data_IF_410215248815
#
_entry.id   IF_410215248815
#
_cell.length_a   1.000
_cell.length_b   1.000
_cell.length_c   1.000
_cell.angle_alpha   90.00
_cell.angle_beta   90.00
_cell.angle_gamma   90.00
#
_symmetry.space_group_name_H-M   'P 1'
#
loop_
_entity.id
_entity.type
_entity.pdbx_description
1 polymer ?
#
# COMPACT_ATOMS: atom_id res chain seq x y z
N UNK A 1 8.90 -14.72 -9.33
CA UNK A 1 8.11 -15.31 -8.35
C UNK A 1 8.64 -14.46 -7.27
N UNK A 2 9.37 -13.50 -7.23
CA UNK A 2 9.32 -12.87 -5.56
C UNK A 2 8.10 -12.40 -5.10
N UNK A 3 8.48 -12.89 -3.82
CA UNK A 3 7.11 -12.28 -2.96
C UNK A 3 5.60 -13.14 -3.13
N UNK A 4 5.67 -14.58 -4.30
CA UNK A 4 4.55 -15.21 -4.48
C UNK A 4 3.56 -14.18 -5.19
N UNK A 5 3.70 -13.32 -5.50
CA UNK A 5 2.85 -12.44 -6.49
C UNK A 5 2.89 -12.62 -7.91
N UNK A 6 1.55 -13.12 -8.76
CA UNK A 6 1.38 -13.09 -10.18
C UNK A 6 1.16 -12.17 -11.07
N UNK A 7 1.76 -11.53 -11.32
CA UNK A 7 1.48 -10.09 -11.69
C UNK A 7 1.91 -10.35 -13.65
N UNK A 8 1.29 -9.39 -14.57
CA UNK A 8 1.29 -8.81 -15.77
C UNK A 8 2.33 -7.91 -15.88
N UNK A 9 3.31 -7.45 -16.81
CA UNK A 9 4.06 -6.32 -16.61
C UNK A 9 3.62 -4.93 -17.03
N UNK A 10 2.29 -5.40 -17.75
CA UNK A 10 1.21 -4.15 -18.03
C UNK A 10 0.94 -3.36 -16.48
N UNK A 11 1.02 -4.25 -15.21
CA UNK A 11 0.74 -3.94 -13.94
C UNK A 11 1.76 -3.00 -13.18
N UNK A 12 2.89 -3.19 -13.74
CA UNK A 12 4.05 -2.54 -12.98
C UNK A 12 4.02 -0.95 -13.90
N UNK A 13 4.51 -0.31 -12.54
CA UNK A 13 4.47 1.17 -12.58
C UNK A 13 5.92 1.29 -11.78
N UNK A 14 7.16 2.12 -13.03
CA UNK A 14 8.45 2.20 -12.44
C UNK A 14 8.30 3.91 -12.02
N UNK A 15 8.86 4.58 -10.83
CA UNK A 15 8.86 5.67 -10.16
C UNK A 15 10.29 6.43 -9.57
N UNK A 16 10.28 7.35 -9.79
CA UNK A 16 11.95 7.92 -9.12
C UNK A 16 11.38 8.17 -7.21
N UNK A 17 11.19 6.98 -6.83
CA UNK A 17 10.63 7.41 -5.45
C UNK A 17 9.34 6.36 -5.05
N UNK A 18 9.36 6.50 -3.75
CA UNK A 18 8.04 5.99 -3.02
C UNK A 18 6.74 7.52 -3.08
N UNK A 19 7.36 8.53 -2.77
CA UNK A 19 6.95 9.92 -2.73
C UNK A 19 6.18 9.99 -4.28
N UNK A 20 7.11 9.80 -5.30
CA UNK A 20 6.25 10.33 -6.51
C UNK A 20 5.25 9.52 -6.72
N UNK A 21 5.20 7.79 -6.05
CA UNK A 21 4.21 6.94 -6.92
C UNK A 21 3.03 7.33 -5.72
N UNK A 22 3.20 7.75 -4.57
CA UNK A 22 2.19 8.21 -3.88
C UNK A 22 1.59 9.65 -4.72
N UNK A 23 1.58 10.10 -4.99
CA UNK A 23 1.12 11.20 -6.21
C UNK A 23 0.74 10.68 -7.19
N UNK A 24 1.22 9.29 -8.03
CA UNK A 24 0.06 8.92 -8.88
C UNK A 24 -0.67 8.38 -8.06
N UNK A 25 -0.61 7.93 -6.94
CA UNK A 25 -1.88 6.87 -6.46
C UNK A 25 -3.25 7.97 -6.34
N UNK A 26 -2.88 8.99 -5.47
CA UNK A 26 -3.27 10.06 -5.29
C UNK A 26 -4.60 10.40 -6.99
N UNK A 27 -3.62 10.90 -7.45
CA UNK A 27 -4.69 11.23 -8.91
C UNK A 27 -5.28 10.03 -9.69
N UNK A 28 -4.54 8.90 -9.63
CA UNK A 28 -5.13 7.54 -10.06
C UNK A 28 -6.77 7.47 -9.03
N UNK A 29 -6.67 7.28 -7.48
CA UNK A 29 -7.68 6.65 -6.84
C UNK A 29 -8.98 7.89 -6.54
N UNK A 30 -8.18 9.16 -6.87
CA UNK A 30 -8.82 10.70 -6.29
C UNK A 30 -9.02 11.20 -5.06
N UNK A 31 -8.92 12.57 -4.95
CA UNK A 31 -8.97 12.67 -3.96
C UNK A 31 -10.51 13.24 -3.11
N UNK A 32 -11.40 12.59 -3.21
CA UNK A 32 -12.62 12.54 -2.64
C UNK A 32 -12.90 11.49 -2.03
N UNK A 33 -11.99 10.38 -1.20
CA UNK A 33 -12.15 9.42 -0.79
C UNK A 33 -11.49 9.72 0.58
N UNK A 34 -11.84 9.14 1.99
CA UNK A 34 -11.31 9.18 3.01
C UNK A 34 -10.14 8.28 2.92
N UNK A 35 -8.94 8.97 3.22
CA UNK A 35 -7.60 8.29 3.23
C UNK A 35 -7.28 7.26 4.76
N UNK A 36 -6.82 6.54 4.84
CA UNK A 36 -6.25 5.74 6.42
C UNK A 36 -4.86 5.93 6.13
N UNK A 37 -4.21 6.40 7.42
CA UNK A 37 -2.72 6.03 7.42
C UNK A 37 -2.77 5.89 9.13
N UNK A 38 -1.50 4.76 9.67
CA UNK A 38 -1.27 4.06 10.61
C UNK A 38 -0.63 4.99 11.82
N UNK A 39 -1.27 4.84 12.61
CA UNK A 39 -0.90 5.47 13.95
C UNK A 39 0.11 4.68 15.05
N UNK A 40 0.74 4.74 15.64
CA UNK A 40 2.24 5.66 14.98
C UNK A 40 1.99 5.23 13.66
N UNK A 41 3.17 5.77 12.90
CA UNK A 41 3.27 5.74 11.54
C UNK A 41 4.21 6.31 11.04
N UNK A 42 4.33 6.35 9.67
CA UNK A 42 5.23 7.07 8.85
C UNK A 42 4.88 8.92 8.54
N UNK A 43 5.48 9.46 9.84
CA UNK A 43 4.70 11.29 9.42
C UNK A 43 4.87 11.88 7.82
N UNK A 44 5.99 11.42 7.54
CA UNK A 44 5.75 12.08 5.86
C UNK A 44 4.77 11.99 4.91
N UNK A 45 4.33 10.87 5.45
CA UNK A 45 2.65 10.58 4.47
C UNK A 45 1.92 10.97 4.37
N UNK A 46 1.30 11.60 6.26
CA UNK A 46 0.31 12.66 6.49
C UNK A 46 0.74 13.81 5.82
N UNK A 47 1.77 14.37 5.91
CA UNK A 47 2.46 15.41 5.01
C UNK A 47 1.58 15.56 3.95
N UNK A 48 2.08 14.29 3.30
CA UNK A 48 2.14 14.43 1.82
C UNK A 48 0.28 14.17 1.31
N UNK A 49 -0.31 13.47 1.93
CA UNK A 49 -1.63 13.57 1.83
C UNK A 49 -2.26 14.82 1.87
N UNK A 50 -1.84 15.61 3.09
CA UNK A 50 -2.40 16.72 3.55
C UNK A 50 -2.13 18.33 2.48
N UNK A 51 -0.68 18.01 1.76
CA UNK A 51 -0.65 18.84 0.72
C UNK A 51 -1.24 18.57 -0.65
N UNK A 52 -1.57 17.39 -0.90
CA UNK A 52 -2.38 17.28 -1.98
C UNK A 52 -3.92 17.22 -1.71
N UNK A 53 -4.39 18.02 -0.83
CA UNK A 53 -6.02 18.31 -0.48
C UNK A 53 -6.81 16.37 -0.38
N UNK A 54 -5.81 15.81 0.56
CA UNK A 54 -7.06 14.40 0.53
C UNK A 54 -6.93 14.59 1.90
N UNK A 55 -8.35 13.78 2.08
CA UNK A 55 -9.09 14.14 3.69
C UNK A 55 -8.35 12.84 4.32
N UNK A 56 -7.49 12.61 4.64
CA UNK A 56 -6.77 11.53 6.02
C UNK A 56 -7.21 11.18 7.55
N UNK A 57 -7.39 9.91 7.79
CA UNK A 57 -7.84 10.01 9.17
C UNK A 57 -6.68 9.09 9.67
N UNK A 58 -6.59 9.23 10.99
CA UNK A 58 -5.34 8.03 11.37
C UNK A 58 -5.74 6.97 12.50
N UNK A 59 -5.78 5.95 12.40
CA UNK A 59 -6.08 4.50 12.02
C UNK A 59 -5.24 3.82 13.11
N UNK A 60 -5.53 3.65 14.32
CA UNK A 60 -4.93 2.55 15.73
C UNK A 60 -4.33 1.50 15.08
N UNK A 61 -3.32 1.17 15.77
CA UNK A 61 -2.83 0.16 15.77
C UNK A 61 -3.06 -0.73 17.58
N UNK A 62 -3.28 -2.13 17.07
CA UNK A 62 -3.48 -2.84 18.34
C UNK A 62 -1.80 -3.90 18.43
N UNK A 63 -2.21 -5.16 19.53
CA UNK A 63 -1.31 -6.13 19.11
C UNK A 63 -0.80 -6.75 17.88
N UNK A 64 -1.20 -6.57 16.79
CA UNK A 64 -1.54 -7.52 15.49
C UNK A 64 -1.55 -6.55 14.61
N UNK A 65 -0.73 -5.04 14.19
CA UNK A 65 -0.68 -4.30 13.70
C UNK A 65 -1.99 -3.73 13.31
N UNK A 66 -2.31 -3.03 12.34
CA UNK A 66 -3.80 -2.21 12.10
C UNK A 66 -5.18 -2.30 12.94
N UNK A 67 -5.57 -1.79 13.62
CA UNK A 67 -6.96 -1.78 14.07
C UNK A 67 -8.24 -1.97 13.12
N UNK A 68 -8.77 -3.14 12.97
CA UNK A 68 -9.69 -3.30 12.17
C UNK A 68 -10.86 -2.31 12.66
N UNK A 69 -11.03 -2.49 14.48
CA UNK A 69 -12.25 -1.72 14.66
C UNK A 69 -11.65 -0.22 14.34
N UNK A 70 -10.19 0.85 14.59
CA UNK A 70 -10.28 1.67 14.13
C UNK A 70 -10.66 2.07 12.69
N UNK A 71 -9.90 1.70 12.22
CA UNK A 71 -10.62 1.38 10.64
C UNK A 71 -11.74 1.58 10.19
N UNK A 72 -12.71 0.53 11.09
CA UNK A 72 -14.61 1.19 10.25
C UNK A 72 -14.80 1.99 11.13
N UNK A 73 -14.34 2.80 12.54
CA UNK A 73 -14.76 3.59 12.98
C UNK A 73 -14.56 5.28 12.23
N UNK A 74 -13.08 4.52 11.68
CA UNK A 74 -12.70 6.11 11.23
C UNK A 74 -13.36 6.31 10.07
N UNK A 75 -14.08 5.48 9.03
CA UNK A 75 -14.85 5.55 7.83
C UNK A 75 -14.27 5.35 6.47
N UNK A 76 -12.66 4.72 6.42
CA UNK A 76 -11.36 5.09 5.57
C UNK A 76 -12.57 4.29 4.46
N UNK A 77 -11.99 4.31 3.17
CA UNK A 77 -12.24 4.39 1.81
C UNK A 77 -10.58 3.58 1.27
N UNK A 78 -9.75 4.35 1.22
CA UNK A 78 -8.65 3.98 1.04
C UNK A 78 -7.49 3.72 1.94
N UNK A 79 -7.00 2.36 2.13
CA UNK A 79 -6.14 2.35 3.50
C UNK A 79 -4.77 2.17 3.34
N UNK A 80 -3.63 2.91 3.78
CA UNK A 80 -2.35 3.09 3.39
C UNK A 80 -1.83 2.23 4.76
N UNK A 81 -0.77 0.79 4.70
CA UNK A 81 -0.10 0.20 5.92
C UNK A 81 0.96 -0.60 5.32
N UNK A 82 1.37 -0.70 6.42
CA UNK A 82 2.68 -1.63 6.09
C UNK A 82 3.17 -2.68 6.80
N UNK A 83 2.42 -3.93 6.36
CA UNK A 83 2.01 -4.82 7.25
C UNK A 83 3.02 -6.18 7.26
N UNK A 84 4.03 -6.00 6.69
CA UNK A 84 5.27 -7.10 6.19
C UNK A 84 5.98 -6.92 7.79
N UNK A 85 6.67 -5.15 7.75
CA UNK A 85 7.23 -4.65 8.76
C UNK A 85 6.63 -3.21 8.62
N UNK A 86 5.93 -2.94 10.00
CA UNK A 86 5.32 -1.98 10.86
C UNK A 86 6.53 -0.58 10.96
N UNK A 87 6.70 0.30 10.28
CA UNK A 87 7.53 1.31 10.76
C UNK A 87 6.95 2.69 12.21
N UNK A 88 6.71 2.44 13.05
CA UNK A 88 8.79 2.75 13.73
C UNK A 88 8.25 1.26 14.67
N UNK A 89 7.13 0.42 15.00
CA UNK A 89 6.56 -0.18 15.86
C UNK A 89 7.59 -2.28 15.88
N UNK A 90 7.98 -2.28 14.63
CA UNK A 90 8.21 -3.18 14.20
C UNK A 90 7.39 -4.68 13.78
N UNK A 91 6.07 -4.75 14.25
CA UNK A 91 5.01 -5.70 14.29
C UNK A 91 4.71 -5.80 12.94
N UNK A 92 4.59 -7.50 12.66
CA UNK A 92 4.68 -8.31 11.21
C UNK A 92 3.12 -8.21 11.40
N UNK A 93 2.13 -7.90 10.74
CA UNK A 93 0.56 -8.32 10.86
C UNK A 93 0.23 -9.62 10.50
N UNK A 94 -0.43 -10.58 11.21
CA UNK A 94 -0.39 -12.13 11.29
C UNK A 94 -1.34 -12.25 9.88
N UNK A 95 -1.47 -13.45 9.54
CA UNK A 95 -2.54 -13.78 7.72
C UNK A 95 -3.87 -13.30 8.75
N UNK A 96 -4.18 -14.00 9.68
CA UNK A 96 -5.77 -13.80 10.23
C UNK A 96 -5.92 -12.31 9.83
N UNK A 97 -4.99 -11.32 10.06
CA UNK A 97 -5.55 -9.76 9.71
C UNK A 97 -5.17 -9.16 8.81
N UNK A 98 -4.56 -9.83 7.99
CA UNK A 98 -4.80 -9.41 6.36
C UNK A 98 -5.90 -10.37 6.06
N UNK A 99 -6.17 -11.48 6.25
CA UNK A 99 -7.53 -11.73 5.71
C UNK A 99 -8.82 -11.21 5.66
N UNK A 100 -8.78 -10.61 7.52
CA UNK A 100 -10.01 -9.84 7.92
C UNK A 100 -9.43 -8.38 7.20
N UNK A 101 -8.70 -7.80 6.71
CA UNK A 101 -8.26 -6.42 6.01
C UNK A 101 -8.38 -6.63 4.05
N UNK A 102 -8.53 -7.50 3.80
CA UNK A 102 -8.96 -8.33 2.35
C UNK A 102 -10.30 -8.61 2.34
N UNK A 103 -10.54 -8.92 3.31
CA UNK A 103 -12.12 -9.23 3.22
C UNK A 103 -13.08 -8.06 3.57
N UNK A 104 -12.35 -6.65 4.79
CA UNK A 104 -13.08 -5.80 4.28
C UNK A 104 -13.17 -4.43 3.10
N UNK A 105 -11.74 -4.78 2.42
CA UNK A 105 -11.74 -4.00 1.21
C UNK A 105 -12.70 -4.64 0.14
N UNK A 106 -13.03 -6.21 0.37
CA UNK A 106 -13.96 -6.58 -0.57
C UNK A 106 -15.34 -6.00 -0.55
N UNK A 107 -15.74 -5.76 0.44
CA UNK A 107 -16.79 -5.22 1.21
C UNK A 107 -17.93 -4.03 0.57
N UNK A 108 -16.81 -3.58 -0.17
CA UNK A 108 -17.38 -2.18 -1.04
C UNK A 108 -16.63 -1.91 -1.89
N UNK A 109 -16.93 -1.59 -3.12
CA UNK A 109 -16.48 -1.10 -4.29
C UNK A 109 -16.06 0.36 -4.27
N UNK A 110 -14.72 0.66 -4.64
CA UNK A 110 -13.62 1.45 -4.38
C UNK A 110 -13.34 2.10 -3.46
N UNK A 111 -13.19 0.89 -2.45
CA UNK A 111 -12.21 0.43 -1.07
C UNK A 111 -10.93 0.03 -1.76
N UNK A 112 -9.83 0.29 -1.58
CA UNK A 112 -8.32 -0.09 -1.52
C UNK A 112 -7.32 0.21 -0.63
N UNK A 113 -6.71 -1.29 -1.04
CA UNK A 113 -5.17 -1.55 0.02
C UNK A 113 -4.24 -1.24 -0.29
N UNK A 114 -3.28 -0.04 0.05
CA UNK A 114 -1.81 0.53 0.06
C UNK A 114 -0.92 -0.18 0.43
N UNK A 115 -0.50 -1.27 -0.06
CA UNK A 115 0.37 -1.90 0.64
C UNK A 115 1.97 -1.75 0.34
N UNK A 116 2.46 -0.94 1.40
CA UNK A 116 3.91 -0.32 1.33
C UNK A 116 4.67 -1.70 2.10
N UNK A 117 5.58 -2.03 1.18
CA UNK A 117 6.84 -2.95 1.37
C UNK A 117 8.08 -2.44 1.14
N UNK A 118 8.72 -2.01 2.34
CA UNK A 118 9.68 -0.43 2.08
C UNK A 118 10.57 -1.52 2.45
N UNK A 119 11.34 -2.49 2.77
CA UNK A 119 12.36 -3.05 3.27
C UNK A 119 11.77 -4.70 3.52
N UNK A 120 11.84 -5.24 2.58
CA UNK A 120 11.26 -6.43 1.88
C UNK A 120 12.25 -7.73 1.65
N UNK A 121 13.42 -6.66 1.32
CA UNK A 121 14.86 -7.49 0.84
C UNK A 121 15.31 -8.02 2.22
N UNK A 122 14.95 -7.03 3.62
CA UNK A 122 15.60 -7.27 4.52
C UNK A 122 15.02 -8.22 5.40
N UNK A 123 15.05 -9.54 5.39
CA UNK A 123 14.75 -10.61 6.07
C UNK A 123 15.71 -11.53 6.83
N UNK A 124 15.59 -11.46 8.13
CA UNK A 124 17.29 -12.80 9.13
C UNK A 124 15.43 -13.37 9.72
N UNK A 125 15.39 -14.54 8.54
CA UNK A 125 15.06 -15.84 8.87
C UNK A 125 13.72 -16.10 9.17
N UNK A 126 12.57 -17.37 8.42
CA UNK A 126 11.53 -17.35 9.26
C UNK A 126 10.98 -17.81 7.18
N UNK A 127 9.89 -18.44 7.58
CA UNK A 127 9.02 -18.36 5.64
C UNK A 127 8.56 -17.28 5.54
N UNK A 128 8.45 -16.59 4.39
CA UNK A 128 7.90 -15.68 4.13
C UNK A 128 6.44 -15.41 4.34
N UNK A 129 5.83 -14.42 4.93
CA UNK A 129 4.35 -14.28 5.08
C UNK A 129 4.10 -13.66 4.00
N UNK A 130 3.00 -14.51 3.08
CA UNK A 130 2.45 -13.65 1.76
C UNK A 130 1.84 -12.25 1.80
N UNK A 131 2.45 -11.55 0.73
CA UNK A 131 1.95 -9.98 0.97
C UNK A 131 0.29 -10.35 0.46
N UNK A 132 -0.31 -8.85 1.08
CA UNK A 132 -1.59 -8.89 0.99
C UNK A 132 -2.13 -8.80 0.13
N UNK A 133 -1.02 -8.31 -1.75
CA UNK A 133 -1.00 -8.81 -3.27
C UNK A 133 -1.33 -9.99 -3.65
N UNK A 134 -0.04 -10.81 -3.07
CA UNK A 134 -0.45 -11.91 -3.63
C UNK A 134 -1.54 -13.11 -2.85
N UNK A 135 -2.03 -12.63 -2.13
CA UNK A 135 -3.62 -13.30 -1.51
C UNK A 135 -4.48 -12.62 -1.48
N UNK A 136 -4.76 -11.81 -2.56
CA UNK A 136 -5.59 -10.85 -3.06
C UNK A 136 -6.59 -11.11 -3.92
N UNK A 137 -7.64 -11.87 -3.82
CA UNK A 137 -8.56 -11.99 -4.92
C UNK A 137 -9.65 -11.74 -5.33
N UNK A 138 -9.78 -10.42 -4.63
CA UNK A 138 -10.73 -9.31 -5.16
C UNK A 138 -10.16 -8.45 -6.06
N UNK A 139 -8.73 -7.83 -6.23
CA UNK A 139 -8.26 -7.02 -6.96
C UNK A 139 -8.41 -5.64 -6.37
N UNK A 140 -7.94 -5.96 -5.39
CA UNK A 140 -8.14 -4.39 -4.04
C UNK A 140 -6.51 -4.15 -3.40
N UNK A 141 -5.51 -4.55 -3.74
CA UNK A 141 -4.47 -4.47 -3.66
C UNK A 141 -3.51 -3.70 -4.37
N UNK A 142 -3.45 -2.67 -3.62
CA UNK A 142 -1.82 -1.71 -4.57
C UNK A 142 -0.81 -2.37 -4.09
N UNK A 143 0.38 -2.61 -4.61
CA UNK A 143 1.42 -2.79 -3.35
C UNK A 143 2.79 -1.80 -4.04
N UNK A 144 3.28 -1.46 -3.52
CA UNK A 144 4.48 -0.81 -3.46
C UNK A 144 5.90 -1.17 -2.59
N UNK A 145 7.07 -0.65 -3.92
CA UNK A 145 7.79 -1.29 -2.88
C UNK A 145 9.38 -0.25 -3.85
N UNK A 146 10.60 -0.30 -2.85
CA UNK A 146 11.59 0.20 -3.47
C UNK A 146 12.85 -0.26 -3.29
N UNK A 147 13.54 -0.11 -4.62
CA UNK A 147 14.84 -0.40 -4.18
C UNK A 147 16.07 0.52 -3.56
N UNK A 148 15.74 1.87 -2.64
CA UNK A 148 16.57 2.66 -2.40
C UNK A 148 17.23 2.54 -1.31
N UNK A 149 16.95 0.74 -0.40
CA UNK A 149 17.50 0.31 0.63
C UNK A 149 18.76 -0.85 0.22
N UNK A 150 18.05 -1.37 -0.99
CA UNK A 150 19.02 -2.74 -1.33
C UNK A 150 19.78 -2.71 -2.50
N UNK A 151 19.69 -1.35 -2.95
CA UNK A 151 20.84 -0.92 -3.78
C UNK A 151 21.95 0.11 -3.72
N UNK A 152 21.34 1.45 -3.50
CA UNK A 152 21.94 2.15 -2.88
C UNK A 152 21.00 3.86 -3.26
N UNK A 153 21.06 4.21 -1.71
CA UNK A 153 20.05 5.29 -1.85
C UNK A 153 20.25 6.46 -3.03
N UNK A 154 21.09 6.72 -3.52
CA UNK A 154 20.83 7.60 -5.02
C UNK A 154 20.16 7.24 -5.95
N UNK A 155 19.98 5.68 -6.15
CA UNK A 155 19.42 4.72 -7.32
C UNK A 155 17.67 5.26 -6.72
N UNK A 156 16.54 6.06 -7.15
CA UNK A 156 15.29 6.09 -6.66
C UNK A 156 14.54 5.61 -7.34
N UNK A 157 14.77 4.56 -7.41
CA UNK A 157 13.90 3.26 -8.05
C UNK A 157 12.79 2.97 -7.21
N UNK A 158 11.52 3.02 -7.24
CA UNK A 158 10.60 2.58 -6.91
C UNK A 158 9.37 1.85 -7.83
N UNK A 159 8.66 1.32 -7.21
CA UNK A 159 7.66 0.18 -8.37
C UNK A 159 6.36 0.39 -7.61
N UNK A 160 5.17 0.34 -8.07
CA UNK A 160 3.56 0.18 -7.62
C UNK A 160 3.44 -1.18 -8.65
N UNK A 161 2.53 -2.46 -7.81
CA UNK A 161 1.67 -3.29 -9.03
C UNK A 161 0.36 -2.54 -8.73
N UNK A 162 -0.41 -2.64 -9.50
CA UNK A 162 -1.38 -2.46 -9.92
C UNK A 162 -2.29 -3.31 -9.82
N UNK A 163 -3.73 -3.20 -8.97
CA UNK A 163 -4.81 -4.42 -9.48
C UNK A 163 -5.02 -4.19 -10.90
N UNK A 164 -5.39 -5.53 -11.92
CA UNK A 164 -5.72 -5.29 -13.28
C UNK A 164 -6.98 -4.09 -13.89
N UNK A 165 -7.76 -4.47 -12.62
CA UNK A 165 -9.11 -3.31 -12.50
C UNK A 165 -8.87 -2.18 -12.88
N UNK A 166 -7.30 -1.13 -12.10
CA UNK A 166 -7.08 -0.26 -12.15
C UNK A 166 -6.08 0.29 -13.34
N UNK A 167 -5.47 -1.35 -14.04
CA UNK A 167 -4.47 -0.40 -15.17
C UNK A 167 -4.98 0.17 -16.47
N UNK A 168 -6.22 0.13 -16.74
CA UNK A 168 -6.97 1.18 -17.95
C UNK A 168 -7.13 2.04 -17.73
N UNK A 169 -7.55 2.61 -16.14
CA UNK A 169 -7.35 3.76 -15.87
C UNK A 169 -6.55 4.44 -15.64
N UNK A 170 -5.30 3.80 -15.05
CA UNK A 170 -4.02 4.30 -15.17
C UNK A 170 -3.39 4.30 -16.52
N UNK A 171 -3.48 4.01 -17.70
CA UNK A 171 -3.08 4.10 -18.72
C UNK A 171 -3.85 5.25 -19.64
N UNK A 172 -4.89 4.97 -19.82
CA UNK A 172 -5.80 6.43 -20.19
C UNK A 172 -5.53 7.57 -19.49
N UNK A 173 -5.23 7.76 -18.04
CA UNK A 173 -5.35 8.97 -17.70
C UNK A 173 -3.57 9.54 -17.56
N UNK A 174 -3.18 8.50 -16.77
CA UNK A 174 -1.80 8.68 -16.16
C UNK A 174 -0.62 8.17 -16.96
N UNK A 175 -0.83 7.30 -18.09
CA UNK A 175 0.17 6.27 -18.72
C UNK A 175 1.10 7.47 -19.19
N UNK A 176 1.56 8.76 -19.42
CA UNK A 176 2.10 9.91 -19.88
C UNK A 176 3.45 9.68 -18.92
N UNK A 177 3.14 9.33 -17.21
CA UNK A 177 3.58 9.27 -16.29
C UNK A 177 5.18 8.24 -16.19
N UNK A 178 5.29 6.96 -16.90
CA UNK A 178 5.74 5.78 -17.10
C UNK A 178 6.22 5.42 -18.06
#
# INVERSE_FOLDING_TARGET
>A
HFRGMRILPEQIVIGAGTEYLYHLLIQLLGRDHVYGIENPGYQKLAKIYAHNGVDYRYVDLDAHGLSMESLRKQKVEIIHTSPTHHFPTGIAMPISRRQKLLAWAAEKEGRYIIEDDYDCEFRFGGLPIPTLQSIDGAGRVIYLNTFSKSLTPSIRISYMVLPRTLVGKFQENLGFYA
#
